data_IF_664574016882
#
_entry.id   IF_664574016882
#
_cell.length_a   1.000
_cell.length_b   1.000
_cell.length_c   1.000
_cell.angle_alpha   90.00
_cell.angle_beta   90.00
_cell.angle_gamma   90.00
#
_symmetry.space_group_name_H-M   'P 1'
#
loop_
_entity.id
_entity.type
_entity.pdbx_description
1 polymer ?
#
# COMPACT_ATOMS: atom_id res chain seq x y z
N UNK A 1 16.49 -23.82 4.70
CA UNK A 1 16.46 -24.42 3.34
C UNK A 1 15.38 -24.19 2.27
N UNK A 2 14.77 -23.38 2.44
CA UNK A 2 13.47 -22.79 2.00
C UNK A 2 13.26 -22.06 0.61
N UNK A 3 14.50 -21.06 0.28
CA UNK A 3 14.39 -19.88 -0.42
C UNK A 3 15.20 -20.27 -2.00
N UNK A 4 14.38 -21.34 -2.29
CA UNK A 4 14.61 -21.79 -3.92
C UNK A 4 13.89 -21.55 -4.80
N UNK A 5 12.70 -21.48 -4.23
CA UNK A 5 11.41 -21.16 -4.96
C UNK A 5 10.21 -20.32 -5.28
N UNK A 6 9.97 -19.74 -5.47
CA UNK A 6 8.77 -18.50 -5.39
C UNK A 6 7.96 -18.97 -6.75
N UNK A 7 6.50 -18.42 -5.61
CA UNK A 7 5.16 -18.35 -6.90
C UNK A 7 4.72 -16.76 -7.02
N UNK A 8 4.58 -17.64 -8.61
CA UNK A 8 4.41 -16.13 -9.65
C UNK A 8 2.96 -16.98 -10.33
N UNK A 9 2.21 -15.18 -10.58
CA UNK A 9 0.84 -15.62 -11.14
C UNK A 9 1.16 -15.67 -12.53
N UNK A 10 0.51 -16.58 -13.43
CA UNK A 10 0.75 -16.74 -14.70
C UNK A 10 -0.71 -16.80 -15.39
N UNK A 11 -1.13 -15.36 -16.20
CA UNK A 11 -0.83 -13.77 -16.37
C UNK A 11 -0.71 -13.81 -14.92
N UNK A 12 0.35 -12.52 -15.27
CA UNK A 12 0.33 -11.46 -13.98
C UNK A 12 -1.21 -11.26 -13.57
N UNK A 13 -1.56 -10.95 -12.15
CA UNK A 13 -2.54 -10.61 -11.51
C UNK A 13 -3.13 -9.39 -12.03
N UNK A 14 -2.38 -8.14 -12.22
CA UNK A 14 -2.42 -7.09 -12.38
C UNK A 14 -2.93 -7.35 -14.25
N UNK A 15 -2.91 -8.48 -15.20
CA UNK A 15 -3.33 -8.61 -16.76
C UNK A 15 -4.95 -8.73 -16.00
N UNK A 16 -4.75 -10.44 -15.47
CA UNK A 16 -6.04 -11.03 -15.11
C UNK A 16 -7.45 -9.66 -14.52
N UNK A 17 -6.86 -9.01 -13.29
CA UNK A 17 -8.09 -8.05 -12.88
C UNK A 17 -8.07 -6.85 -14.15
N UNK A 18 -7.17 -6.49 -14.74
CA UNK A 18 -7.45 -5.58 -16.08
C UNK A 18 -8.72 -5.98 -16.79
N UNK A 19 -8.40 -7.19 -17.75
CA UNK A 19 -8.96 -7.89 -18.58
C UNK A 19 -10.63 -7.98 -17.89
N UNK A 20 -10.70 -8.94 -16.31
CA UNK A 20 -12.01 -8.88 -15.98
C UNK A 20 -12.33 -7.70 -15.66
N UNK A 21 -11.94 -6.33 -14.96
CA UNK A 21 -13.16 -5.23 -15.20
C UNK A 21 -13.12 -4.86 -16.54
N UNK A 22 -12.65 -4.71 -17.79
CA UNK A 22 -12.53 -4.57 -19.53
C UNK A 22 -13.89 -5.55 -19.27
N UNK A 23 -13.81 -6.71 -19.40
CA UNK A 23 -14.70 -7.69 -19.53
C UNK A 23 -16.39 -7.57 -18.53
N UNK A 24 -16.15 -6.84 -17.83
CA UNK A 24 -16.90 -6.75 -16.99
C UNK A 24 -17.88 -5.02 -17.30
N UNK A 25 -16.85 -4.25 -17.76
CA UNK A 25 -17.64 -2.87 -18.20
C UNK A 25 -17.57 -1.97 -17.05
N UNK A 26 -17.72 -2.36 -15.68
CA UNK A 26 -17.96 -1.35 -14.92
C UNK A 26 -17.19 -2.47 -13.81
N UNK A 27 -16.73 -1.09 -12.33
CA UNK A 27 -15.86 -1.72 -11.66
C UNK A 27 -16.10 -2.82 -11.14
N UNK A 28 -15.00 -4.03 -10.85
CA UNK A 28 -14.67 -4.50 -10.03
C UNK A 28 -15.33 -4.97 -8.44
N UNK A 29 -15.50 -5.55 -7.50
CA UNK A 29 -15.85 -4.91 -6.47
C UNK A 29 -15.01 -5.73 -5.52
N UNK A 30 -14.75 -5.19 -3.62
CA UNK A 30 -13.75 -6.43 -2.88
C UNK A 30 -13.53 -8.01 -3.27
N UNK A 31 -14.87 -8.68 -3.19
CA UNK A 31 -15.32 -10.00 -3.15
C UNK A 31 -14.83 -10.69 -4.51
N UNK A 32 -15.12 -9.71 -5.82
CA UNK A 32 -15.02 -10.47 -6.78
C UNK A 32 -13.37 -10.09 -6.94
N UNK A 33 -12.95 -9.08 -7.15
CA UNK A 33 -10.68 -8.92 -7.30
C UNK A 33 -10.38 -10.26 -6.25
N UNK A 34 -10.90 -10.40 -4.86
CA UNK A 34 -10.47 -11.81 -4.34
C UNK A 34 -10.74 -12.71 -4.55
N UNK A 35 -12.38 -13.35 -5.75
CA UNK A 35 -12.25 -14.64 -6.12
C UNK A 35 -11.31 -14.41 -7.15
N UNK A 36 -11.13 -13.81 -7.77
CA UNK A 36 -10.49 -13.98 -8.96
C UNK A 36 -9.10 -13.65 -8.76
N UNK A 37 -8.10 -13.21 -7.55
CA UNK A 37 -7.34 -13.85 -6.92
C UNK A 37 -6.76 -15.01 -6.75
N UNK A 38 -8.04 -15.68 -6.11
CA UNK A 38 -7.95 -17.06 -5.41
C UNK A 38 -8.28 -17.75 -6.55
N UNK A 39 -8.32 -17.38 -8.12
CA UNK A 39 -8.80 -18.72 -9.01
C UNK A 39 -7.71 -18.39 -10.16
N UNK A 40 -6.79 -17.67 -9.65
CA UNK A 40 -5.72 -17.33 -10.52
C UNK A 40 -4.83 -18.32 -10.72
N UNK A 41 -4.08 -18.67 -11.84
CA UNK A 41 -3.13 -19.93 -12.16
C UNK A 41 -1.90 -19.31 -11.31
N UNK A 42 -1.18 -19.79 -10.59
CA UNK A 42 -0.04 -19.70 -9.23
C UNK A 42 1.06 -20.90 -10.10
N UNK A 43 2.18 -20.27 -10.76
CA UNK A 43 3.12 -21.27 -11.01
C UNK A 43 4.23 -21.49 -9.87
N UNK A 44 5.12 -22.34 -9.67
CA UNK A 44 6.30 -22.41 -8.53
C UNK A 44 7.63 -22.04 -9.78
N UNK A 45 7.97 -21.15 -9.34
CA UNK A 45 9.85 -21.31 -9.96
C UNK A 45 10.62 -21.15 -9.13
N UNK A 46 11.96 -21.60 -9.99
CA UNK A 46 13.14 -21.40 -9.28
C UNK A 46 13.84 -20.13 -9.02
N UNK A 47 14.35 -19.19 -7.94
CA UNK A 47 14.84 -18.05 -7.80
C UNK A 47 15.39 -17.88 -9.00
N UNK A 48 15.88 -16.75 -9.52
CA UNK A 48 16.83 -16.69 -11.01
C UNK A 48 15.85 -16.78 -12.26
N UNK A 49 15.14 -17.52 -12.62
CA UNK A 49 14.90 -17.46 -13.58
C UNK A 49 13.22 -16.29 -14.09
N UNK A 50 13.39 -15.61 -13.16
CA UNK A 50 12.08 -14.57 -12.90
C UNK A 50 11.96 -13.46 -13.99
N UNK A 51 13.26 -13.59 -14.85
CA UNK A 51 13.53 -11.93 -15.86
C UNK A 51 13.14 -12.69 -17.34
N UNK A 52 12.78 -13.97 -17.01
CA UNK A 52 12.42 -14.60 -18.54
C UNK A 52 11.15 -14.41 -18.75
N UNK A 53 10.23 -14.08 -17.49
CA UNK A 53 8.81 -14.58 -17.48
C UNK A 53 8.50 -13.22 -18.72
N UNK A 54 6.71 -13.71 -18.94
CA UNK A 54 6.45 -11.81 -19.55
C UNK A 54 5.90 -11.48 -18.02
N UNK A 55 5.74 -10.29 -18.08
CA UNK A 55 5.76 -9.15 -17.01
C UNK A 55 6.30 -8.84 -15.96
N UNK A 56 7.39 -9.31 -15.59
CA UNK A 56 8.48 -9.05 -14.71
C UNK A 56 9.70 -8.59 -15.03
N UNK A 57 9.51 -7.44 -16.07
CA UNK A 57 10.15 -6.47 -16.43
C UNK A 57 9.72 -5.00 -15.63
N UNK A 58 8.60 -5.22 -15.52
CA UNK A 58 7.85 -3.74 -14.95
C UNK A 58 7.72 -4.13 -13.14
N UNK A 59 8.27 -3.30 -12.49
CA UNK A 59 8.29 -3.27 -11.02
C UNK A 59 6.99 -3.64 -10.56
N UNK A 60 7.23 -4.28 -10.01
CA UNK A 60 6.50 -5.18 -8.80
C UNK A 60 4.56 -5.24 -9.30
N UNK A 61 4.52 -6.49 -9.93
CA UNK A 61 3.02 -6.97 -9.99
C UNK A 61 2.46 -7.21 -8.77
N UNK A 62 0.95 -7.37 -8.87
CA UNK A 62 -0.23 -6.83 -7.70
C UNK A 62 0.14 -7.96 -7.00
N UNK A 63 0.23 -7.40 -5.40
CA UNK A 63 0.51 -8.28 -4.32
C UNK A 63 -0.59 -9.00 -3.78
N UNK A 64 -0.33 -10.96 -3.89
CA UNK A 64 -1.98 -11.32 -3.30
C UNK A 64 -2.08 -10.98 -2.23
N UNK A 65 -1.47 -10.80 -1.55
CA UNK A 65 -1.85 -10.15 0.10
C UNK A 65 -1.71 -9.01 0.59
N UNK A 66 -1.88 -8.14 -0.21
CA UNK A 66 -2.46 -6.34 -0.67
C UNK A 66 -3.74 -6.23 -1.57
N UNK A 67 -4.02 -7.51 -2.30
CA UNK A 67 -4.21 -7.27 -3.80
C UNK A 67 -5.76 -6.35 -4.07
N UNK A 68 -6.22 -5.86 -2.97
CA UNK A 68 -7.15 -5.13 -2.99
C UNK A 68 -6.81 -3.79 -3.17
N UNK A 69 -5.82 -3.37 -2.20
CA UNK A 69 -5.11 -1.90 -2.33
C UNK A 69 -4.38 -1.84 -3.64
N UNK A 70 -3.24 -3.17 -3.92
CA UNK A 70 -2.61 -2.60 -5.09
C UNK A 70 -3.48 -2.74 -6.08
N UNK A 71 -4.51 -3.35 -6.00
CA UNK A 71 -5.49 -3.12 -7.70
C UNK A 71 -5.76 -1.42 -7.65
N UNK A 72 -6.39 -0.77 -6.37
CA UNK A 72 -7.05 0.07 -6.37
C UNK A 72 -5.73 1.52 -6.66
N UNK A 73 -4.66 0.81 -6.50
CA UNK A 73 -3.47 1.89 -6.94
C UNK A 73 -3.30 1.72 -8.06
N UNK A 74 -3.23 0.87 -8.96
CA UNK A 74 -3.59 0.54 -10.39
C UNK A 74 -4.67 0.94 -11.26
N UNK A 75 -5.60 0.71 -10.55
CA UNK A 75 -7.18 1.67 -11.04
C UNK A 75 -6.93 3.29 -11.02
N UNK A 76 -6.35 3.75 -10.26
CA UNK A 76 -5.71 5.18 -10.39
C UNK A 76 -4.74 5.67 -11.14
N UNK A 77 -3.48 4.88 -11.10
CA UNK A 77 -2.36 4.89 -12.03
C UNK A 77 -2.84 5.04 -13.56
N UNK A 78 -3.91 4.23 -14.11
CA UNK A 78 -4.65 3.49 -15.43
C UNK A 78 -6.28 5.16 -15.67
N UNK A 79 -6.40 5.80 -14.57
CA UNK A 79 -6.86 6.80 -14.85
C UNK A 79 -8.28 5.90 -14.97
N UNK A 80 -8.93 5.13 -13.82
CA UNK A 80 -9.93 4.27 -13.99
C UNK A 80 -10.74 4.81 -13.49
N UNK A 81 -12.30 5.17 -12.88
CA UNK A 81 -13.11 5.64 -12.06
C UNK A 81 -14.53 5.00 -12.07
N UNK A 82 -15.14 5.12 -11.21
CA UNK A 82 -14.84 5.82 -9.89
C UNK A 82 -13.40 5.20 -8.73
N UNK A 83 -13.06 6.08 -8.01
CA UNK A 83 -12.31 5.77 -7.03
C UNK A 83 -13.38 4.32 -6.22
N UNK A 84 -13.23 3.23 -6.09
CA UNK A 84 -13.79 2.67 -4.89
C UNK A 84 -13.50 2.70 -3.21
N UNK A 85 -12.29 3.25 -3.32
CA UNK A 85 -11.40 3.28 -1.96
C UNK A 85 -11.49 4.58 -1.58
N UNK A 86 -12.52 5.60 -1.67
CA UNK A 86 -12.38 7.04 -1.11
C UNK A 86 -12.00 6.92 0.24
N UNK A 87 -12.28 6.24 1.03
CA UNK A 87 -12.06 5.83 2.26
C UNK A 87 -10.26 6.02 2.60
N UNK A 88 -9.53 5.17 1.88
CA UNK A 88 -7.87 5.47 1.94
C UNK A 88 -7.90 7.06 1.93
N UNK A 89 -8.42 7.71 0.95
CA UNK A 89 -8.49 9.20 0.73
C UNK A 89 -9.06 9.61 2.11
N UNK A 90 -10.18 9.38 2.93
CA UNK A 90 -11.17 9.97 3.73
C UNK A 90 -10.92 9.84 5.19
N UNK A 91 -10.57 8.33 5.36
CA UNK A 91 -10.40 7.70 6.92
C UNK A 91 -9.22 8.06 7.20
N UNK A 92 -8.78 9.00 7.17
CA UNK A 92 -7.84 9.36 8.23
C UNK A 92 -7.81 10.98 8.51
N UNK A 93 -8.63 11.63 8.31
CA UNK A 93 -8.95 12.70 9.50
C UNK A 93 -9.00 13.10 10.66
N UNK A 94 -7.59 12.18 11.23
CA UNK A 94 -7.62 12.25 12.25
C UNK A 94 -7.17 13.75 12.63
N UNK A 95 -7.37 14.33 13.72
CA UNK A 95 -6.59 15.50 14.49
C UNK A 95 -5.86 14.87 15.10
N UNK A 96 -4.47 15.80 13.94
CA UNK A 96 -3.08 15.23 14.47
C UNK A 96 -2.80 16.69 15.46
N UNK A 97 -3.69 17.68 15.78
CA UNK A 97 -3.22 18.58 16.59
C UNK A 97 -4.14 17.57 18.37
N UNK A 98 -4.25 16.32 18.22
CA UNK A 98 -4.61 16.00 19.24
C UNK A 98 -3.83 15.37 19.67
N UNK A 99 -3.06 15.17 21.38
CA UNK A 99 -2.46 14.47 21.87
C UNK A 99 -1.85 13.09 21.84
N UNK A 100 -2.92 12.40 21.12
CA UNK A 100 -2.83 11.14 21.27
C UNK A 100 -2.04 10.72 20.27
N UNK A 101 -2.61 11.52 19.03
CA UNK A 101 -1.54 11.44 17.37
C UNK A 101 -0.60 11.85 17.35
N UNK A 102 -0.10 12.77 18.07
CA UNK A 102 1.46 13.32 18.09
C UNK A 102 2.14 12.34 19.18
N UNK A 103 1.33 11.15 19.96
CA UNK A 103 1.89 10.36 20.30
C UNK A 103 2.25 8.96 19.17
N UNK A 104 1.53 8.72 18.66
CA UNK A 104 1.52 8.21 17.03
C UNK A 104 2.75 8.28 16.22
N UNK A 105 2.90 10.17 16.28
CA UNK A 105 3.54 10.57 15.16
C UNK A 105 5.29 10.00 15.62
N UNK A 106 5.16 10.89 17.14
CA UNK A 106 6.25 10.34 17.55
C UNK A 106 7.15 9.01 17.56
N UNK A 107 6.21 8.00 17.93
CA UNK A 107 6.54 6.50 18.11
C UNK A 107 6.63 6.26 16.59
N UNK A 108 6.12 6.10 15.99
CA UNK A 108 6.36 6.32 14.43
C UNK A 108 7.83 6.69 13.63
N UNK A 109 8.43 8.04 14.35
CA UNK A 109 9.24 8.31 13.73
C UNK A 109 10.61 7.82 14.71
N UNK A 110 10.20 7.93 15.73
CA UNK A 110 11.09 6.67 16.89
C UNK A 110 11.62 5.44 16.20
N UNK A 111 10.79 4.45 15.87
CA UNK A 111 10.68 3.72 15.13
C UNK A 111 10.95 3.67 13.16
N UNK A 112 11.73 4.41 12.99
CA UNK A 112 12.24 4.30 11.13
C UNK A 112 12.85 4.02 10.94
N UNK A 113 13.81 3.18 12.18
CA UNK A 113 14.94 2.31 12.20
C UNK A 113 14.22 1.21 11.53
N UNK A 114 13.11 0.33 12.16
CA UNK A 114 12.77 -0.31 12.05
C UNK A 114 12.45 -0.65 10.34
N UNK A 115 11.13 0.59 9.86
CA UNK A 115 11.47 0.78 8.66
C UNK A 115 12.42 0.71 7.36
N UNK A 116 13.51 0.97 8.00
CA UNK A 116 14.71 0.97 7.02
C UNK A 116 15.00 -0.40 7.43
N UNK A 117 15.36 -0.91 8.33
CA UNK A 117 15.78 -2.77 8.26
C UNK A 117 15.22 -3.36 7.67
N UNK A 118 13.56 -3.38 7.58
CA UNK A 118 12.38 -4.65 7.17
C UNK A 118 12.66 -3.87 5.32
N UNK A 119 12.80 -3.04 5.00
CA UNK A 119 13.08 -2.96 3.24
C UNK A 119 14.24 -3.01 3.01
N UNK A 120 15.26 -3.07 3.41
CA UNK A 120 16.57 -3.56 3.51
C UNK A 120 16.81 -5.30 2.92
N UNK A 121 16.08 -5.82 4.43
CA UNK A 121 16.31 -6.73 3.92
C UNK A 121 15.53 -8.03 3.63
N UNK A 122 13.78 -7.30 3.37
CA UNK A 122 13.10 -7.87 2.55
C UNK A 122 12.46 -7.29 1.11
N UNK A 123 13.28 -7.58 -0.08
CA UNK A 123 12.73 -7.27 -0.99
C UNK A 123 11.78 -7.30 -1.68
N UNK A 124 10.50 -7.74 -1.33
CA UNK A 124 8.84 -8.38 -0.82
C UNK A 124 7.95 -7.27 0.21
N UNK A 125 8.93 -6.31 0.86
CA UNK A 125 8.13 -5.52 1.46
C UNK A 125 7.69 -4.59 0.60
N UNK A 126 5.85 -4.56 1.20
CA UNK A 126 5.69 -2.87 0.78
C UNK A 126 5.87 -2.13 1.21
N UNK A 127 6.26 -0.94 1.42
CA UNK A 127 6.32 0.17 2.54
C UNK A 127 5.58 1.14 2.12
N UNK A 128 4.80 1.70 3.07
CA UNK A 128 3.91 3.16 2.52
C UNK A 128 4.12 4.02 3.34
N UNK A 129 4.31 5.41 3.29
CA UNK A 129 4.71 6.73 3.94
C UNK A 129 3.38 7.40 4.44
N UNK A 130 3.13 7.77 5.66
CA UNK A 130 1.98 8.94 5.50
C UNK A 130 3.12 10.16 5.78
N UNK A 131 2.54 11.06 4.65
CA UNK A 131 2.92 12.22 4.51
C UNK A 131 2.09 13.70 4.51
N UNK A 132 1.90 15.16 4.81
CA UNK A 132 1.09 15.94 4.69
C UNK A 132 0.98 16.61 3.16
N UNK A 133 0.66 16.37 2.32
CA UNK A 133 0.30 17.05 1.16
C UNK A 133 -0.16 18.42 1.26
N UNK A 134 0.34 19.32 0.35
CA UNK A 134 -0.07 20.81 0.68
C UNK A 134 0.12 21.29 -0.71
N UNK A 135 -1.44 21.58 -0.90
CA UNK A 135 -1.47 22.45 -2.12
C UNK A 135 -2.42 23.66 -2.06
N UNK A 136 -1.42 24.94 -2.30
CA UNK A 136 -2.15 26.60 -1.95
C UNK A 136 -2.27 26.16 -0.69
N UNK A 137 -3.52 26.72 0.20
CA UNK A 137 -3.97 27.19 1.18
C UNK A 137 -4.46 25.21 1.67
N UNK A 138 -4.88 24.17 1.05
CA UNK A 138 -5.12 23.40 1.75
C UNK A 138 -3.98 22.10 1.80
N UNK A 139 -4.02 21.50 2.71
CA UNK A 139 -3.53 20.51 3.49
C UNK A 139 -4.39 19.14 3.36
N UNK A 140 -3.51 18.31 3.25
CA UNK A 140 -4.11 16.65 3.63
C UNK A 140 -3.21 15.41 3.69
N UNK A 141 -3.19 14.86 4.60
CA UNK A 141 -2.62 13.49 4.78
C UNK A 141 -2.60 12.79 3.93
N UNK A 142 -1.51 12.05 3.50
CA UNK A 142 -1.89 11.01 2.24
C UNK A 142 -0.53 9.81 2.62
N UNK A 143 -1.21 8.82 1.81
CA UNK A 143 0.44 7.74 1.91
C UNK A 143 0.88 7.52 0.28
N UNK A 144 2.24 7.50 0.75
CA UNK A 144 3.16 7.29 -0.78
C UNK A 144 3.59 6.10 -0.28
N UNK A 145 3.74 5.26 -1.64
CA UNK A 145 4.43 4.41 -1.82
C UNK A 145 6.27 4.22 -1.82
N UNK A 146 6.80 4.16 -0.46
CA UNK A 146 8.14 4.01 -0.58
C UNK A 146 9.25 3.22 -1.70
N UNK A 147 9.92 4.12 -2.43
CA UNK A 147 10.43 3.79 -3.31
C UNK A 147 12.41 3.21 -2.61
N UNK A 148 13.08 4.18 -2.11
CA UNK A 148 14.30 3.87 -1.60
C UNK A 148 14.14 4.92 0.12
N UNK A 149 15.13 4.43 0.50
CA UNK A 149 15.64 5.14 1.80
C UNK A 149 17.26 5.73 2.08
N UNK A 150 17.51 6.43 2.88
CA UNK A 150 19.20 7.19 3.29
C UNK A 150 19.10 6.98 4.70
N UNK A 151 19.76 7.28 5.59
CA UNK A 151 20.04 6.79 6.51
C UNK A 151 19.32 8.40 7.55
N UNK A 152 18.77 9.33 6.68
CA UNK A 152 18.53 10.12 7.39
C UNK A 152 17.11 10.54 6.35
N UNK A 153 16.75 10.58 5.04
CA UNK A 153 15.38 10.22 4.43
C UNK A 153 14.99 9.31 3.66
N UNK A 154 13.93 9.93 3.05
CA UNK A 154 13.07 8.83 2.09
C UNK A 154 12.79 9.39 0.59
N UNK A 155 12.37 8.94 -0.41
CA UNK A 155 11.94 9.10 -1.62
C UNK A 155 10.60 7.59 -2.06
N UNK A 156 9.91 8.52 -1.99
CA UNK A 156 8.58 7.94 -2.28
C UNK A 156 7.43 8.48 -2.94
N UNK A 157 6.60 7.66 -3.67
CA UNK A 157 5.55 7.70 -5.05
C UNK A 157 4.57 8.11 -4.58
N UNK A 158 3.76 9.45 -4.95
CA UNK A 158 2.21 9.44 -4.64
C UNK A 158 1.18 8.99 -5.18
N UNK A 159 0.97 7.60 -4.51
CA UNK A 159 0.24 6.75 -4.75
C UNK A 159 -1.43 7.31 -4.84
N UNK A 160 -1.90 7.82 -4.04
CA UNK A 160 -2.88 8.83 -4.27
C UNK A 160 -3.43 10.21 -3.83
N UNK A 161 -4.09 10.77 -4.33
CA UNK A 161 -4.54 11.97 -4.15
C UNK A 161 -6.16 12.72 -3.56
N UNK A 162 -5.99 13.81 -2.50
CA UNK A 162 -7.07 13.96 -2.19
C UNK A 162 -7.71 14.58 -3.08
N UNK A 163 -9.50 14.65 -3.21
CA UNK A 163 -10.16 15.34 -4.26
C UNK A 163 -9.76 17.26 -4.17
N UNK A 164 -9.83 17.49 -5.33
CA UNK A 164 -9.31 18.90 -5.48
C UNK A 164 -7.95 18.92 -5.17
N UNK A 165 -6.83 18.20 -5.04
CA UNK A 165 -5.39 18.86 -5.29
C UNK A 165 -5.13 18.92 -6.83
N UNK A 166 -4.74 19.58 -7.14
CA UNK A 166 -4.17 20.20 -8.58
C UNK A 166 -2.86 20.36 -9.08
N UNK A 167 -1.75 20.70 -7.90
CA UNK A 167 -0.31 20.80 -7.79
C UNK A 167 0.04 19.45 -8.10
N UNK A 168 -0.47 18.67 -7.48
CA UNK A 168 -0.19 17.10 -7.56
C UNK A 168 0.09 16.13 -8.56
N UNK A 169 0.66 15.03 -8.97
CA UNK A 169 -0.08 14.00 -9.66
C UNK A 169 0.46 13.10 -9.10
N UNK A 170 -0.27 12.00 -9.62
CA UNK A 170 -0.10 10.31 -9.02
C UNK A 170 1.12 10.01 -9.56
N UNK A 171 2.01 9.60 -9.39
CA UNK A 171 3.43 8.94 -9.71
C UNK A 171 4.14 10.20 -9.37
N UNK A 172 4.29 11.23 -8.93
CA UNK A 172 5.01 12.53 -8.56
C UNK A 172 6.05 11.49 -7.56
N UNK A 173 7.33 11.98 -7.14
CA UNK A 173 8.21 11.70 -6.48
C UNK A 173 8.30 12.37 -5.51
N UNK A 174 8.25 12.28 -4.07
CA UNK A 174 8.33 13.51 -2.93
C UNK A 174 9.92 12.88 -2.25
N UNK A 175 10.78 13.41 -1.98
CA UNK A 175 11.93 13.10 -0.91
C UNK A 175 11.08 13.88 0.41
N UNK A 176 11.44 13.44 1.49
CA UNK A 176 10.84 13.38 3.10
C UNK A 176 12.15 13.42 3.83
N UNK A 177 12.32 14.50 4.90
CA UNK A 177 13.01 14.03 6.11
C UNK A 177 12.16 13.17 7.31
N UNK A 178 13.19 12.42 7.91
CA UNK A 178 12.66 11.74 9.47
C UNK A 178 11.33 12.33 9.80
N UNK A 179 11.65 13.67 10.11
CA UNK A 179 10.95 14.81 10.91
C UNK A 179 9.36 15.28 10.39
N UNK A 180 9.26 14.73 8.89
CA UNK A 180 8.17 14.76 8.04
C UNK A 180 7.20 13.61 7.80
N UNK A 181 7.51 12.27 8.06
CA UNK A 181 7.23 10.90 8.38
C UNK A 181 5.94 11.39 9.56
N UNK A 182 4.83 10.79 9.23
CA UNK A 182 3.63 11.20 9.96
C UNK A 182 3.56 9.80 10.64
N UNK A 183 3.51 8.81 9.92
CA UNK A 183 3.39 7.10 9.82
C UNK A 183 4.19 6.55 9.20
N UNK A 184 4.54 5.28 8.93
CA UNK A 184 4.68 4.14 7.80
C UNK A 184 4.36 2.71 8.46
N UNK A 185 3.98 2.26 7.30
CA UNK A 185 3.17 0.72 6.80
C UNK A 185 4.28 -0.37 6.15
N UNK A 186 4.65 -1.53 7.13
CA UNK A 186 5.50 -2.49 6.01
C UNK A 186 3.93 -3.69 6.26
N UNK A 187 3.56 -3.96 4.27
CA UNK A 187 3.11 -4.98 4.77
C UNK A 187 3.68 -6.30 3.54
N UNK A 188 4.06 -7.42 4.63
CA UNK A 188 5.40 -8.33 4.47
C UNK A 188 4.06 -9.46 4.47
N UNK A 189 3.58 -10.42 3.14
CA UNK A 189 2.81 -11.05 2.96
C UNK A 189 1.50 -11.16 4.07
N UNK A 190 0.95 -9.83 4.37
CA UNK A 190 0.00 -9.86 5.48
C UNK A 190 0.52 -10.11 7.15
N UNK A 191 1.42 -9.44 6.65
CA UNK A 191 2.23 -9.22 8.50
C UNK A 191 2.26 -8.02 8.21
N UNK A 192 1.77 -7.13 8.98
CA UNK A 192 1.73 -5.68 8.84
C UNK A 192 2.60 -5.34 10.09
N UNK A 193 3.95 -4.18 10.02
CA UNK A 193 4.76 -3.72 10.84
C UNK A 193 4.56 -1.98 10.80
N UNK A 194 4.69 -1.54 12.03
CA UNK A 194 4.22 -0.37 12.04
C UNK A 194 2.70 -0.11 12.09
N UNK A 195 2.08 0.79 11.13
CA UNK A 195 0.72 1.02 11.12
C UNK A 195 0.28 2.00 12.27
N UNK A 196 0.77 2.75 12.80
CA UNK A 196 0.27 3.47 13.93
C UNK A 196 -0.93 4.03 13.94
N UNK A 197 -0.97 4.66 13.24
CA UNK A 197 -2.31 5.44 13.01
C UNK A 197 -3.56 4.73 12.93
N UNK A 198 -3.06 3.66 12.12
CA UNK A 198 -3.88 2.65 11.68
C UNK A 198 -4.41 1.65 13.02
N UNK A 199 -3.61 1.20 13.50
CA UNK A 199 -3.61 0.58 14.53
C UNK A 199 -4.56 1.28 15.81
N UNK A 200 -4.50 2.32 15.54
CA UNK A 200 -5.70 3.27 16.83
C UNK A 200 -6.34 3.84 15.69
N UNK A 201 -6.70 3.89 15.16
CA UNK A 201 -8.22 3.69 14.78
C UNK A 201 -9.28 2.59 14.58
N UNK A 202 -8.39 1.80 13.92
CA UNK A 202 -8.64 0.05 14.62
C UNK A 202 -9.37 0.09 15.76
N UNK A 203 -8.55 0.78 16.86
CA UNK A 203 -9.04 -0.04 18.13
C UNK A 203 -10.94 0.68 18.70
N UNK A 204 -10.91 1.78 17.63
CA UNK A 204 -12.12 1.92 17.70
C UNK A 204 -13.47 1.59 17.08
N UNK A 205 -12.95 0.97 16.32
CA UNK A 205 -13.82 0.00 15.54
C UNK A 205 -14.30 -1.07 16.56
N UNK A 206 -15.53 -1.62 15.70
CA UNK A 206 -16.64 -2.77 16.30
C UNK A 206 -16.12 -3.79 15.73
N UNK A 207 -16.20 -4.97 16.21
CA UNK A 207 -15.19 -6.73 15.72
C UNK A 207 -16.02 -6.83 14.03
N UNK A 208 -16.63 -6.58 13.49
CA UNK A 208 -17.23 -6.60 11.91
C UNK A 208 -16.70 -5.40 11.01
N UNK A 209 -15.97 -4.28 11.66
CA UNK A 209 -15.47 -3.51 11.13
C UNK A 209 -13.83 -3.31 11.29
N UNK A 210 -13.15 -4.26 12.00
CA UNK A 210 -12.27 -4.24 11.96
C UNK A 210 -11.71 -5.91 10.70
N UNK A 211 -12.72 -6.13 11.12
CA UNK A 211 -12.41 -7.78 10.07
C UNK A 211 -12.29 -7.31 8.67
N UNK A 212 -13.28 -5.99 7.98
CA UNK A 212 -13.70 -5.58 7.07
C UNK A 212 -12.54 -4.41 6.59
N UNK A 213 -11.84 -3.78 7.73
CA UNK A 213 -10.77 -3.25 7.21
C UNK A 213 -9.24 -3.72 7.41
N UNK A 214 -9.40 -5.17 7.98
CA UNK A 214 -7.91 -5.90 7.69
C UNK A 214 -8.35 -6.53 6.25
N UNK A 215 -9.40 -6.39 5.90
CA UNK A 215 -9.32 -7.72 5.01
C UNK A 215 -9.19 -6.60 3.48
N UNK A 216 -9.27 -5.24 3.89
CA UNK A 216 -8.97 -4.00 2.84
C UNK A 216 -7.76 -3.22 2.54
N UNK A 217 -7.03 -3.84 3.85
CA UNK A 217 -5.41 -3.45 3.63
C UNK A 217 -4.67 -4.96 3.72
N UNK A 218 -5.19 -6.12 3.49
CA UNK A 218 -4.70 -7.15 3.36
C UNK A 218 -4.07 -8.13 4.90
N UNK A 219 -4.36 -7.44 5.70
CA UNK A 219 -3.91 -7.91 6.99
C UNK A 219 -4.18 -9.13 7.70
N UNK A 220 -2.99 -10.23 7.85
CA UNK A 220 -3.42 -11.21 8.09
C UNK A 220 -2.72 -11.38 9.91
N UNK A 221 -2.32 -10.62 10.14
CA UNK A 221 -1.67 -9.95 11.72
C UNK A 221 -0.93 -8.67 11.81
N UNK A 222 -0.67 -7.77 12.35
CA UNK A 222 -0.18 -7.29 12.95
C UNK A 222 1.09 -7.04 14.13
N UNK A 223 2.09 -6.98 13.48
CA UNK A 223 2.98 -7.19 14.81
C UNK A 223 3.20 -5.79 15.31
N UNK A 224 4.11 -6.09 16.29
CA UNK A 224 4.44 -5.25 16.94
C UNK A 224 6.07 -5.12 17.69
#
# INVERSE_FOLDING_TARGET
>A
MTDKFKSVFMPPLSQVLINAENKKGHPLSLNEVLSIKNSAVVIIIKKGLQQELPGDQDEHDIDPENCWHDWQVLRRSLGRKPNLDPDFNNSFNLSYEDLHMQATIHTAQKNLYELRELVKTEPKAKAILKYTLSDHESKAHTWLSLLDSTDTSFRAQVINLPAGFHDHKIGEIICLRDSEVLDWMVNLEGYIYGAYSLKELRHAMNEKEKEDFDKRLGVLQYMD
#
